data_IF_714805305994
#
_entry.id   IF_714805305994
#
_cell.length_a   1.000
_cell.length_b   1.000
_cell.length_c   1.000
_cell.angle_alpha   90.00
_cell.angle_beta   90.00
_cell.angle_gamma   90.00
#
_symmetry.space_group_name_H-M   'P 1'
#
loop_
_entity.id
_entity.type
_entity.pdbx_description
1 polymer ?
#
# COMPACT_ATOMS: atom_id res chain seq x y z
N UNK A 1 13.14 33.76 31.35
CA UNK A 1 11.34 33.16 31.10
C UNK A 1 11.73 31.71 31.44
N UNK A 2 10.91 30.98 32.18
CA UNK A 2 10.98 29.58 32.06
C UNK A 2 10.44 29.23 30.47
N UNK A 3 10.90 28.36 29.55
CA UNK A 3 10.15 28.18 28.59
C UNK A 3 8.71 27.06 28.78
N UNK A 4 7.30 27.83 28.32
CA UNK A 4 6.59 26.84 29.02
C UNK A 4 6.26 25.95 28.01
N UNK A 5 5.67 24.65 29.11
CA UNK A 5 5.63 23.37 29.09
C UNK A 5 4.86 23.21 27.57
N UNK A 6 5.42 21.93 26.71
CA UNK A 6 5.21 21.09 25.95
C UNK A 6 3.90 20.39 26.36
N UNK A 7 2.74 20.48 25.40
CA UNK A 7 1.56 20.27 25.35
C UNK A 7 0.88 19.05 24.89
N UNK A 8 1.96 19.05 23.77
CA UNK A 8 1.44 17.84 22.23
C UNK A 8 2.77 17.97 21.83
N UNK A 9 2.57 16.35 21.08
CA UNK A 9 3.55 16.34 20.32
C UNK A 9 2.88 14.78 19.04
N UNK A 10 2.88 15.46 17.96
CA UNK A 10 2.73 14.75 17.12
C UNK A 10 3.87 13.42 16.52
N UNK A 11 3.25 12.63 16.38
CA UNK A 11 4.32 11.74 15.62
C UNK A 11 3.92 10.91 14.22
N UNK A 12 5.04 10.87 12.73
CA UNK A 12 4.75 10.20 11.86
C UNK A 12 4.26 8.66 12.26
N UNK A 13 3.81 8.14 11.39
CA UNK A 13 3.23 6.46 11.60
C UNK A 13 5.04 5.46 11.09
N UNK A 14 4.83 5.53 9.95
CA UNK A 14 5.81 4.74 9.11
C UNK A 14 7.38 5.19 9.00
N UNK A 15 7.97 4.57 9.24
CA UNK A 15 9.57 4.57 9.53
C UNK A 15 9.86 5.83 10.93
N UNK A 16 8.94 6.07 11.85
CA UNK A 16 8.75 6.40 12.88
C UNK A 16 8.76 5.63 13.75
N UNK A 17 7.40 5.08 14.41
CA UNK A 17 6.83 4.41 15.21
C UNK A 17 6.56 2.73 14.94
N UNK A 18 6.43 2.27 13.43
CA UNK A 18 6.32 0.93 13.09
C UNK A 18 6.99 0.95 11.46
N UNK A 19 7.63 0.21 11.34
CA UNK A 19 8.17 -0.65 9.66
C UNK A 19 7.01 -2.06 9.41
N UNK A 20 7.24 -1.62 8.01
CA UNK A 20 6.49 -3.07 7.54
C UNK A 20 7.31 -4.25 7.69
N UNK A 21 7.21 -5.03 8.39
CA UNK A 21 7.64 -6.62 8.46
C UNK A 21 7.64 -7.14 6.95
N UNK A 22 9.31 -7.51 6.44
CA UNK A 22 9.88 -8.39 5.27
C UNK A 22 9.49 -6.78 4.30
N UNK A 23 9.20 -7.10 3.36
CA UNK A 23 8.92 -6.23 1.99
C UNK A 23 7.25 -5.97 1.47
N UNK A 24 7.06 -4.96 0.43
CA UNK A 24 5.67 -5.29 0.14
C UNK A 24 5.41 -6.24 -1.21
N UNK A 25 6.85 -6.45 -1.56
CA UNK A 25 6.74 -7.66 -2.66
C UNK A 25 6.63 -8.85 -2.14
N UNK A 26 7.25 -8.99 -0.65
CA UNK A 26 7.07 -10.22 0.28
C UNK A 26 5.56 -10.32 0.23
N UNK A 27 4.91 -9.62 0.93
CA UNK A 27 3.62 -9.65 1.35
C UNK A 27 3.13 -9.57 -0.04
N UNK A 28 2.95 -9.43 -0.99
CA UNK A 28 2.35 -8.99 -2.38
C UNK A 28 2.15 -10.36 -2.88
N UNK A 29 3.61 -11.10 -2.93
CA UNK A 29 4.01 -12.77 -3.28
C UNK A 29 2.91 -13.75 -2.33
N UNK A 30 3.22 -13.28 -1.49
CA UNK A 30 2.74 -14.30 -0.04
C UNK A 30 1.29 -14.78 -0.67
N UNK A 31 0.21 -13.27 -0.66
CA UNK A 31 -1.34 -13.71 -0.88
C UNK A 31 -1.33 -14.19 -2.44
N UNK A 32 -0.02 -13.85 -3.91
CA UNK A 32 -0.51 -14.08 -5.10
C UNK A 32 0.09 -15.34 -5.20
N UNK A 33 0.44 -16.21 -4.40
CA UNK A 33 0.40 -17.99 -4.53
C UNK A 33 -0.47 -18.77 -5.20
N UNK A 34 -2.03 -18.20 -4.33
CA UNK A 34 -3.12 -18.44 -4.57
C UNK A 34 -3.56 -18.57 -5.52
N UNK A 35 -3.08 -17.48 -6.43
CA UNK A 35 -3.73 -17.38 -7.80
C UNK A 35 -2.53 -17.20 -8.66
N UNK A 36 -1.90 -18.41 -8.64
CA UNK A 36 -0.84 -18.55 -9.55
C UNK A 36 0.31 -17.91 -9.70
N UNK A 37 0.85 -16.98 -8.79
CA UNK A 37 1.63 -16.02 -9.29
C UNK A 37 3.24 -16.86 -8.42
N UNK A 38 4.28 -17.32 -9.15
CA UNK A 38 4.98 -17.45 -8.49
C UNK A 38 6.03 -16.45 -8.09
N UNK A 39 6.57 -17.05 -6.65
CA UNK A 39 7.43 -16.41 -5.75
C UNK A 39 8.65 -16.43 -6.17
N UNK A 40 9.54 -15.08 -6.91
CA UNK A 40 10.95 -15.52 -7.33
C UNK A 40 11.61 -14.24 -6.90
N UNK A 41 12.81 -14.23 -6.26
CA UNK A 41 13.39 -12.99 -5.72
C UNK A 41 13.15 -11.90 -6.76
N UNK A 42 13.42 -11.90 -7.94
CA UNK A 42 13.43 -10.86 -9.39
C UNK A 42 11.98 -10.43 -9.05
N UNK A 43 11.06 -11.12 -9.21
CA UNK A 43 9.80 -10.57 -9.28
C UNK A 43 9.01 -9.63 -8.20
N UNK A 44 9.76 -10.16 -6.54
CA UNK A 44 9.64 -9.52 -5.36
C UNK A 44 10.24 -8.00 -5.67
N UNK A 45 11.70 -7.88 -6.01
CA UNK A 45 12.61 -6.69 -6.53
C UNK A 45 11.39 -6.06 -7.53
N UNK A 46 11.02 -6.64 -8.60
CA UNK A 46 10.32 -5.82 -9.02
C UNK A 46 9.00 -5.27 -8.51
N UNK A 47 8.31 -5.77 -7.98
CA UNK A 47 6.74 -5.42 -7.26
C UNK A 47 7.44 -4.04 -5.86
N UNK A 48 8.64 -4.44 -5.39
CA UNK A 48 9.17 -3.38 -4.89
C UNK A 48 9.23 -2.03 -5.58
N UNK A 49 9.83 -2.15 -6.95
CA UNK A 49 10.48 -0.78 -7.59
C UNK A 49 9.03 -0.63 -7.70
N UNK A 50 7.93 -0.92 -8.55
CA UNK A 50 7.11 -0.50 -9.51
C UNK A 50 5.91 0.14 -8.21
N UNK A 51 6.24 -0.46 -6.77
CA UNK A 51 5.08 0.05 -5.84
C UNK A 51 5.87 1.41 -5.16
N UNK A 52 7.20 1.23 -5.13
CA UNK A 52 7.49 2.90 -5.11
C UNK A 52 7.39 4.21 -6.05
N UNK A 53 7.39 3.27 -7.18
CA UNK A 53 7.32 4.41 -8.41
C UNK A 53 5.43 4.65 -8.40
N UNK A 54 4.45 3.74 -8.24
CA UNK A 54 3.32 4.08 -8.35
C UNK A 54 2.76 4.94 -7.32
N UNK A 55 3.08 4.20 -6.01
CA UNK A 55 3.14 5.11 -4.71
C UNK A 55 3.14 6.73 -4.58
N UNK A 56 4.88 7.15 -5.60
CA UNK A 56 5.06 8.37 -5.72
C UNK A 56 4.19 9.35 -6.73
N UNK A 57 3.53 8.87 -7.76
CA UNK A 57 3.15 9.32 -8.98
C UNK A 57 0.91 9.47 -8.44
N UNK A 58 0.73 8.51 -7.57
CA UNK A 58 -0.30 8.47 -7.59
C UNK A 58 -0.53 9.98 -6.72
N UNK A 59 -1.83 10.42 -7.19
CA UNK A 59 -2.63 11.38 -6.21
C UNK A 59 -3.33 11.16 -4.86
N UNK A 60 -2.83 12.38 -3.80
CA UNK A 60 -2.82 11.94 -2.20
C UNK A 60 -4.07 11.66 -2.34
N UNK A 61 -4.23 10.43 -1.27
CA UNK A 61 -5.93 10.10 -0.91
C UNK A 61 -7.08 11.16 -0.43
N UNK A 62 -6.73 12.12 -0.88
CA UNK A 62 -7.92 13.01 -0.19
C UNK A 62 -8.67 13.36 -0.83
N UNK A 63 -9.71 13.15 -0.07
CA UNK A 63 -11.35 12.90 -0.44
C UNK A 63 -12.37 13.61 0.01
N UNK A 64 -13.25 14.33 -0.46
CA UNK A 64 -14.26 15.32 -0.05
C UNK A 64 -15.58 14.63 0.53
N UNK A 65 -15.45 13.55 1.43
CA UNK A 65 -16.99 12.60 1.90
C UNK A 65 -16.67 13.18 3.36
N UNK A 66 -18.20 12.86 4.06
CA UNK A 66 -18.02 13.45 5.51
C UNK A 66 -18.50 11.86 6.32
N UNK A 67 -18.86 11.36 5.60
CA UNK A 67 -19.18 9.43 6.06
C UNK A 67 -18.50 8.96 5.97
N UNK A 68 -18.14 7.90 7.26
CA UNK A 68 -16.62 7.37 7.49
C UNK A 68 -16.68 6.02 6.58
N UNK A 69 -18.13 5.73 6.63
CA UNK A 69 -18.10 4.67 5.68
C UNK A 69 -17.78 4.57 4.10
N UNK A 70 -18.14 5.81 3.46
CA UNK A 70 -17.42 6.14 2.61
C UNK A 70 -16.22 6.67 1.93
N UNK A 71 -15.75 7.21 3.36
CA UNK A 71 -14.02 7.69 3.49
C UNK A 71 -13.48 6.35 2.73
N UNK A 72 -13.60 5.29 3.93
CA UNK A 72 -13.02 3.83 3.48
C UNK A 72 -13.45 3.38 2.39
N UNK A 73 -14.21 3.27 1.35
CA UNK A 73 -14.65 3.32 0.65
C UNK A 73 -13.57 3.74 -0.48
N UNK A 74 -13.53 4.82 -0.61
CA UNK A 74 -12.76 5.83 -1.30
C UNK A 74 -11.46 5.47 -1.04
N UNK A 75 -10.88 5.12 0.22
CA UNK A 75 -9.38 4.86 0.54
C UNK A 75 -9.13 3.57 -0.36
N UNK A 76 -9.85 2.55 0.09
CA UNK A 76 -9.79 1.27 -0.21
C UNK A 76 -9.95 0.85 -2.08
N UNK A 77 -10.49 1.96 -2.99
CA UNK A 77 -10.50 2.21 -4.20
C UNK A 77 -9.40 2.34 -4.28
N UNK A 78 -8.58 3.88 -3.85
CA UNK A 78 -7.42 4.38 -4.36
C UNK A 78 -6.35 3.30 -3.98
N UNK A 79 -6.26 2.31 -2.85
CA UNK A 79 -5.27 1.50 -2.50
C UNK A 79 -5.43 0.26 -4.37
N UNK A 80 -6.86 -0.07 -4.41
CA UNK A 80 -6.90 -1.11 -5.91
C UNK A 80 -6.42 -0.19 -6.65
N UNK A 81 -6.02 0.53 -6.96
CA UNK A 81 -5.65 1.06 -8.14
C UNK A 81 -4.02 1.22 -7.92
N UNK A 82 -3.62 1.69 -7.08
CA UNK A 82 -2.06 1.70 -6.53
C UNK A 82 -1.79 -0.15 -7.06
N UNK A 83 -2.51 -1.12 -6.45
CA UNK A 83 -1.90 -2.40 -6.14
C UNK A 83 -2.35 -3.08 -7.42
N UNK A 84 -3.18 -2.42 -8.46
CA UNK A 84 -3.72 -2.94 -9.67
C UNK A 84 -2.19 -2.47 -11.01
N UNK A 85 -2.07 -0.85 -10.70
CA UNK A 85 -1.20 -0.70 -11.33
C UNK A 85 0.65 -1.14 -11.01
N UNK A 86 1.07 -1.25 -10.18
CA UNK A 86 1.89 -2.46 -9.79
C UNK A 86 1.86 -3.75 -10.88
N UNK A 87 0.54 -4.83 -10.42
CA UNK A 87 1.04 -5.74 -11.14
C UNK A 87 0.80 -5.56 -12.63
N UNK A 88 -0.42 -4.48 -12.97
CA UNK A 88 0.04 -4.39 -14.38
C UNK A 88 1.97 -3.82 -14.75
N UNK A 89 2.08 -3.25 -14.18
CA UNK A 89 3.65 -3.42 -15.03
C UNK A 89 4.33 -4.16 -14.56
N UNK A 90 4.58 -5.15 -13.54
CA UNK A 90 5.32 -6.30 -13.13
C UNK A 90 4.97 -8.03 -14.27
N UNK A 91 3.58 -7.84 -14.61
CA UNK A 91 2.78 -8.97 -15.06
C UNK A 91 1.44 -9.14 -13.94
N UNK A 92 0.60 -8.86 -14.98
CA UNK A 92 -1.04 -9.32 -14.01
C UNK A 92 -0.99 -10.81 -14.30
N UNK A 93 -2.11 -11.09 -13.56
CA UNK A 93 -2.86 -12.40 -13.20
C UNK A 93 -4.33 -12.76 -13.25
N UNK A 94 -4.47 -13.78 -13.58
CA UNK A 94 -6.24 -13.90 -13.31
C UNK A 94 -6.55 -14.62 -11.81
N UNK A 95 -8.08 -13.37 -11.47
CA UNK A 95 -7.99 -13.31 -10.18
C UNK A 95 -7.55 -12.19 -9.25
N UNK A 96 -7.07 -11.26 -10.00
CA UNK A 96 -6.94 -10.56 -9.11
C UNK A 96 -7.51 -9.44 -8.18
N UNK A 97 -9.07 -9.41 -8.77
CA UNK A 97 -9.97 -8.61 -7.85
C UNK A 97 -9.88 -9.66 -6.21
N UNK A 98 -9.82 -11.11 -6.54
CA UNK A 98 -9.94 -11.57 -5.57
C UNK A 98 -8.92 -11.69 -4.52
N UNK A 99 -7.85 -11.75 -4.93
CA UNK A 99 -6.84 -11.05 -4.45
C UNK A 99 -6.61 -9.99 -4.07
N UNK A 100 -6.73 -9.09 -4.37
CA UNK A 100 -7.23 -7.74 -3.39
C UNK A 100 -7.95 -8.09 -2.37
N UNK A 101 -9.00 -8.58 -2.18
CA UNK A 101 -9.70 -8.82 -0.94
C UNK A 101 -9.17 -9.46 -0.25
N UNK A 102 -7.74 -10.16 -0.20
CA UNK A 102 -7.20 -10.95 0.53
C UNK A 102 -5.65 -10.08 1.06
N UNK A 103 -5.30 -9.12 0.57
CA UNK A 103 -4.60 -8.36 0.84
C UNK A 103 -4.35 -7.63 1.89
#
# INVERSE_FOLDING_TARGET
MNPLPVKVVFFDAVGTLFDVNGSVGEVYLHYAQKYGVVHTPSLESAINLAFRDVFQKMPPPIFSVKSPEKLKQCERLWWFDVVHAVFYRVGMFEGFDEYFDEV
#
